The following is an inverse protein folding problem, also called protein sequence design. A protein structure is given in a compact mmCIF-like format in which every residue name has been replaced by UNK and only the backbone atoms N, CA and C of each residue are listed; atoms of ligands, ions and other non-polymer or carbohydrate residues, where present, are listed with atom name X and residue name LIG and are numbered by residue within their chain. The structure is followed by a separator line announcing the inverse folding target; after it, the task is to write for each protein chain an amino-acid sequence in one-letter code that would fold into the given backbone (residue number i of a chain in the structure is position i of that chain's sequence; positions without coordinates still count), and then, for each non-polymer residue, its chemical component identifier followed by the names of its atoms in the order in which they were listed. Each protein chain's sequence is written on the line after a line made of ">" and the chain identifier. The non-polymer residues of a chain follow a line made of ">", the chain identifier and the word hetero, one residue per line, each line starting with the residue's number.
data_IF_714458565954
#
_entry.id   IF_714458565954
#
_cell.length_a   1.000
_cell.length_b   1.000
_cell.length_c   1.000
_cell.angle_alpha   90.00
_cell.angle_beta   90.00
_cell.angle_gamma   90.00
#
_symmetry.space_group_name_H-M   'P 1'
#
loop_
_entity.id
_entity.type
_entity.pdbx_description
1 polymer ?
#
# COMPACT_ATOMS: atom_id res chain seq x y z
N UNK A 1 6.86 20.48 22.77
CA UNK A 1 6.01 19.60 22.40
C UNK A 1 4.51 20.51 22.97
N UNK A 2 4.49 20.84 23.53
CA UNK A 2 3.03 22.00 23.95
C UNK A 2 3.20 22.84 22.44
N UNK A 3 3.76 23.50 21.73
CA UNK A 3 3.46 23.88 20.92
C UNK A 3 2.92 23.35 19.66
N UNK A 4 3.43 22.07 19.01
CA UNK A 4 3.30 21.64 18.75
C UNK A 4 1.84 21.14 18.58
N UNK A 5 1.28 20.53 20.33
CA UNK A 5 0.03 20.26 20.89
C UNK A 5 -1.40 21.29 20.62
N UNK A 6 -0.80 22.42 20.56
CA UNK A 6 -1.49 23.51 20.41
C UNK A 6 -2.11 23.99 19.03
N UNK A 7 -1.08 23.39 17.89
CA UNK A 7 -1.35 23.66 16.88
C UNK A 7 -1.94 22.52 16.16
N UNK A 8 -1.82 21.29 16.77
CA UNK A 8 -2.98 19.91 16.03
C UNK A 8 -4.00 19.85 16.81
N UNK A 9 -4.19 20.47 18.11
CA UNK A 9 -5.61 20.63 18.78
C UNK A 9 -6.97 21.29 17.59
N UNK A 10 -6.81 22.01 17.39
CA UNK A 10 -7.93 22.41 16.58
C UNK A 10 -7.98 21.41 15.31
N UNK A 11 -6.97 21.01 14.39
CA UNK A 11 -7.36 19.83 13.71
C UNK A 11 -7.62 18.94 14.08
N UNK A 12 -7.64 18.46 15.19
CA UNK A 12 -8.33 16.78 15.72
C UNK A 12 -9.58 17.78 15.66
N UNK A 13 -9.90 18.58 16.40
CA UNK A 13 -11.32 19.17 17.13
C UNK A 13 -11.68 18.95 15.44
N UNK A 14 -11.31 19.47 14.36
CA UNK A 14 -12.17 19.56 13.40
C UNK A 14 -12.16 18.28 12.77
N UNK A 15 -11.45 17.27 12.73
CA UNK A 15 -11.88 16.13 12.27
C UNK A 15 -12.68 15.22 13.18
N UNK A 16 -12.98 15.50 14.13
CA UNK A 16 -13.77 14.78 15.27
C UNK A 16 -14.82 15.14 14.82
N UNK A 17 -15.38 16.22 14.61
CA UNK A 17 -16.44 17.19 14.24
C UNK A 17 -17.05 17.04 13.10
N UNK A 18 -16.33 16.28 11.92
CA UNK A 18 -16.80 15.67 10.33
C UNK A 18 -16.90 14.86 10.27
N UNK A 19 -15.71 13.87 11.10
CA UNK A 19 -15.29 12.47 10.58
C UNK A 19 -15.95 11.67 11.77
N UNK A 20 -16.01 12.12 12.74
CA UNK A 20 -16.52 10.93 14.06
C UNK A 20 -15.09 10.36 14.45
N UNK A 21 -13.85 10.92 13.88
CA UNK A 21 -12.51 10.30 14.61
C UNK A 21 -11.49 12.01 14.79
N UNK A 22 -10.78 11.72 15.39
CA UNK A 22 -9.77 12.76 15.59
C UNK A 22 -8.26 12.94 14.86
N UNK A 23 -8.33 11.23 14.17
CA UNK A 23 -7.34 10.61 13.73
C UNK A 23 -8.38 11.22 11.77
N UNK A 24 -9.61 11.58 11.69
CA UNK A 24 -9.88 11.76 10.21
C UNK A 24 -10.61 10.32 9.46
N UNK A 25 -11.10 11.02 8.67
CA UNK A 25 -12.39 10.13 7.86
C UNK A 25 -11.85 8.07 7.59
N UNK A 26 -10.60 8.13 7.58
CA UNK A 26 -9.60 6.75 7.12
C UNK A 26 -9.92 6.43 8.63
N UNK A 27 -9.39 7.14 9.61
CA UNK A 27 -8.85 6.26 10.85
C UNK A 27 -10.52 5.62 11.80
N UNK A 28 -11.28 6.73 11.24
CA UNK A 28 -12.97 6.01 11.37
C UNK A 28 -13.16 4.71 10.78
N UNK A 29 -12.93 5.14 9.34
CA UNK A 29 -13.49 3.61 8.93
C UNK A 29 -12.38 2.57 8.87
N UNK A 30 -11.09 2.65 9.21
CA UNK A 30 -10.39 1.43 9.35
C UNK A 30 -10.44 1.07 10.57
N UNK A 31 -10.69 2.15 11.86
CA UNK A 31 -10.52 1.82 13.05
C UNK A 31 -12.04 0.98 13.32
N UNK A 32 -13.19 0.72 12.60
CA UNK A 32 -14.61 0.04 12.45
C UNK A 32 -13.98 -1.48 11.93
N UNK A 33 -12.69 -1.46 10.87
CA UNK A 33 -12.37 -3.00 9.85
C UNK A 33 -11.25 -3.42 11.36
N UNK A 34 -11.18 -2.72 12.25
CA UNK A 34 -10.07 -3.53 12.76
C UNK A 34 -10.87 -4.59 14.35
N UNK A 35 -11.01 -6.12 13.96
CA UNK A 35 -11.89 -6.40 15.16
C UNK A 35 -11.06 -6.84 16.14
N UNK A 36 -11.69 -7.33 16.98
CA UNK A 36 -11.16 -7.15 18.56
C UNK A 36 -10.06 -8.67 17.91
N UNK A 37 -8.76 -8.38 18.44
CA UNK A 37 -7.91 -9.64 18.22
C UNK A 37 -7.18 -10.33 19.91
N UNK A 38 -7.27 -11.38 19.76
CA UNK A 38 -6.61 -12.00 21.18
C UNK A 38 -4.91 -11.67 20.94
N UNK A 39 -4.51 -11.58 22.39
CA UNK A 39 -3.22 -11.51 22.35
C UNK A 39 -2.18 -12.18 21.61
N UNK A 40 -2.71 -13.03 21.75
CA UNK A 40 -1.58 -14.15 20.78
C UNK A 40 -1.63 -14.08 19.09
N UNK A 41 -2.85 -13.83 19.16
CA UNK A 41 -3.47 -13.35 17.37
C UNK A 41 -2.67 -12.03 17.29
N UNK A 42 -2.86 -10.81 18.49
CA UNK A 42 -1.61 -9.72 17.90
C UNK A 42 -0.44 -9.76 17.53
N UNK A 43 0.36 -10.51 18.61
CA UNK A 43 1.73 -10.99 18.28
C UNK A 43 1.75 -11.78 16.93
N UNK A 44 0.88 -12.42 16.36
CA UNK A 44 1.39 -13.19 15.50
C UNK A 44 1.48 -12.28 14.44
N UNK A 45 0.71 -11.62 14.05
CA UNK A 45 -0.02 -10.45 13.24
C UNK A 45 1.00 -9.67 12.87
N UNK A 46 1.63 -8.92 14.25
CA UNK A 46 3.13 -8.10 14.29
C UNK A 46 3.91 -8.71 13.79
N UNK A 47 4.40 -9.96 14.07
CA UNK A 47 5.10 -11.04 13.33
C UNK A 47 5.37 -11.25 11.77
N UNK A 48 3.98 -11.26 11.38
CA UNK A 48 3.29 -11.26 9.82
C UNK A 48 4.20 -9.79 9.53
N UNK A 49 4.15 -9.09 9.75
CA UNK A 49 4.15 -7.65 9.40
C UNK A 49 5.50 -7.29 8.87
N UNK A 50 6.33 -7.84 9.70
CA UNK A 50 8.13 -8.30 8.96
C UNK A 50 8.02 -8.71 7.83
N UNK A 51 7.49 -9.99 7.40
CA UNK A 51 7.57 -10.75 6.18
C UNK A 51 7.07 -9.86 4.96
N UNK A 52 5.55 -9.56 5.88
CA UNK A 52 4.98 -8.29 4.50
C UNK A 52 5.73 -7.02 4.60
N UNK A 53 6.06 -6.57 5.20
CA UNK A 53 6.47 -5.25 5.03
C UNK A 53 8.27 -5.00 4.60
N UNK A 54 8.50 -6.36 4.94
CA UNK A 54 9.93 -6.26 4.61
C UNK A 54 10.30 -6.84 3.27
N UNK A 55 9.65 -8.12 3.03
CA UNK A 55 9.20 -8.69 1.67
C UNK A 55 8.38 -9.52 1.07
N UNK A 56 7.17 -9.41 0.99
CA UNK A 56 6.31 -9.86 0.80
C UNK A 56 5.96 -8.61 -0.89
N UNK A 57 5.51 -8.84 -1.92
CA UNK A 57 5.85 -8.78 -3.05
C UNK A 57 5.08 -9.72 -4.13
N UNK A 58 3.66 -8.95 -4.17
CA UNK A 58 3.14 -9.52 -5.51
C UNK A 58 1.76 -10.54 -5.16
N UNK A 59 1.37 -10.58 -3.83
CA UNK A 59 0.07 -11.50 -3.43
C UNK A 59 0.28 -12.41 -2.69
N UNK A 60 0.08 -13.11 -1.93
CA UNK A 60 0.08 -14.45 -0.74
C UNK A 60 -0.20 -15.67 -2.07
N UNK A 61 0.98 -15.72 -2.54
CA UNK A 61 1.02 -16.98 -3.31
C UNK A 61 2.37 -18.44 -2.84
N UNK A 62 2.39 -18.93 -2.90
CA UNK A 62 3.11 -20.47 -2.47
C UNK A 62 5.13 -19.86 -2.95
N UNK A 63 4.01 -18.89 -4.46
CA UNK A 63 5.40 -18.51 -5.29
C UNK A 63 6.24 -17.47 -4.99
N UNK A 64 5.49 -16.95 -3.64
CA UNK A 64 6.23 -15.32 -3.43
C UNK A 64 6.66 -15.78 -2.64
N UNK A 65 6.89 -16.83 -1.46
CA UNK A 65 7.60 -17.34 -0.15
C UNK A 65 8.75 -17.66 -0.94
N UNK A 66 8.92 -18.38 -2.23
CA UNK A 66 10.14 -19.11 -3.14
C UNK A 66 10.73 -17.95 -3.36
N UNK A 67 10.14 -16.65 -4.37
CA UNK A 67 11.06 -15.56 -4.60
C UNK A 67 11.23 -15.02 -3.29
N UNK A 68 10.82 -14.53 -1.99
CA UNK A 68 11.61 -14.30 -1.11
C UNK A 68 12.58 -14.38 -0.42
N UNK A 69 12.59 -16.02 -0.71
CA UNK A 69 13.65 -16.83 0.14
C UNK A 69 15.13 -16.45 -0.35
N UNK A 70 15.92 -16.33 -1.23
CA UNK A 70 17.10 -15.67 -1.57
C UNK A 70 17.27 -14.41 -0.67
N UNK A 71 16.03 -13.34 -0.18
CA UNK A 71 16.42 -11.91 0.70
C UNK A 71 16.21 -12.18 1.91
N UNK A 72 16.10 -13.29 1.95
CA UNK A 72 15.49 -13.53 4.08
C UNK A 72 16.92 -14.31 3.88
N UNK A 73 17.56 -15.73 2.99
CA UNK A 73 18.94 -16.21 3.22
C UNK A 73 20.11 -14.87 3.13
N UNK A 74 19.78 -13.84 2.60
CA UNK A 74 20.52 -13.11 2.58
C UNK A 74 20.36 -11.91 4.10
N UNK A 75 19.95 -11.66 4.59
CA UNK A 75 19.27 -11.02 6.04
C UNK A 75 19.82 -12.25 7.18
N UNK A 76 19.88 -13.30 7.07
CA UNK A 76 20.23 -14.06 8.01
C UNK A 76 21.64 -14.05 7.75
N UNK A 77 22.65 -14.71 6.58
CA UNK A 77 24.01 -13.91 6.00
C UNK A 77 24.49 -12.90 6.48
N UNK A 78 24.08 -12.18 6.36
CA UNK A 78 24.44 -11.12 6.90
C UNK A 78 24.24 -10.52 8.58
N UNK A 79 23.47 -11.12 8.64
CA UNK A 79 23.12 -11.04 10.41
C UNK A 79 24.18 -12.18 11.28
N UNK A 80 24.74 -13.70 10.72
CA UNK A 80 25.13 -14.27 11.14
C UNK A 80 27.03 -14.20 11.24
N UNK A 81 26.77 -13.54 10.13
CA UNK A 81 28.80 -13.25 9.54
C UNK A 81 28.52 -11.53 10.02
N UNK A 82 29.92 -11.51 10.78
CA UNK A 82 30.67 -10.04 11.49
C UNK A 82 31.26 -9.67 10.06
N UNK A 83 32.10 -10.46 9.67
CA UNK A 83 33.22 -10.29 8.69
C UNK A 83 32.87 -9.93 7.56
N UNK A 84 33.22 -9.76 6.34
CA UNK A 84 32.41 -9.55 5.00
C UNK A 84 32.77 -10.79 4.17
N UNK A 85 33.41 -11.74 5.31
CA UNK A 85 33.88 -13.42 4.70
C UNK A 85 33.09 -14.24 4.76
N UNK A 86 31.61 -14.11 4.49
CA UNK A 86 30.90 -14.69 3.85
C UNK A 86 31.78 -15.62 2.73
N UNK A 87 31.75 -16.94 2.52
CA UNK A 87 32.39 -17.36 1.93
C UNK A 87 32.31 -16.75 -0.20
N UNK A 88 33.04 -15.98 -0.66
CA UNK A 88 33.20 -15.05 -1.30
C UNK A 88 32.60 -15.33 -2.87
N UNK A 89 32.31 -16.90 -3.06
CA UNK A 89 31.78 -17.20 -3.99
C UNK A 89 30.12 -17.72 -3.49
N UNK A 90 29.99 -17.69 -3.00
CA UNK A 90 28.18 -17.81 -1.87
C UNK A 90 27.67 -16.76 -2.20
N UNK A 91 28.38 -15.35 -2.07
CA UNK A 91 27.79 -13.94 -2.02
C UNK A 91 27.31 -13.95 -3.46
N UNK A 92 28.37 -14.14 -4.14
CA UNK A 92 27.81 -13.67 -5.79
C UNK A 92 26.90 -14.85 -6.60
N UNK A 93 26.35 -16.22 -6.09
CA UNK A 93 25.24 -16.71 -5.91
C UNK A 93 24.25 -15.96 -5.56
N UNK A 94 24.13 -15.74 -4.15
CA UNK A 94 23.16 -15.58 -3.59
C UNK A 94 22.93 -13.77 -4.38
N UNK A 95 23.48 -13.12 -4.29
CA UNK A 95 23.24 -11.86 -5.31
C UNK A 95 22.43 -12.07 -6.31
N UNK A 96 22.70 -12.86 -7.18
CA UNK A 96 22.25 -13.69 -8.68
C UNK A 96 20.78 -14.30 -7.95
N UNK A 97 20.68 -14.95 -7.47
CA UNK A 97 19.72 -15.34 -6.82
C UNK A 97 18.31 -14.31 -6.63
N UNK A 98 18.83 -13.24 -5.82
CA UNK A 98 18.03 -12.44 -5.43
C UNK A 98 17.59 -11.46 -6.98
N UNK A 99 18.29 -11.18 -7.48
CA UNK A 99 18.74 -10.68 -9.12
C UNK A 99 17.64 -10.95 -9.93
N UNK A 100 17.78 -12.77 -9.92
CA UNK A 100 16.62 -13.79 -10.36
C UNK A 100 15.12 -13.70 -10.11
N UNK A 101 15.11 -13.64 -8.32
CA UNK A 101 13.93 -13.44 -7.75
C UNK A 101 13.38 -12.28 -8.10
N UNK A 102 13.87 -10.70 -7.89
CA UNK A 102 13.73 -9.97 -8.34
C UNK A 102 13.14 -9.13 -9.98
N UNK A 103 13.79 -9.63 -11.02
CA UNK A 103 13.48 -10.29 -12.12
C UNK A 103 12.13 -10.97 -12.55
N UNK A 104 11.79 -11.86 -12.19
CA UNK A 104 10.76 -12.47 -11.95
C UNK A 104 9.48 -11.60 -11.20
N UNK A 105 9.56 -11.32 -9.94
CA UNK A 105 8.84 -10.36 -9.43
C UNK A 105 8.07 -9.19 -10.24
N UNK A 106 9.25 -8.55 -11.17
CA UNK A 106 9.43 -7.58 -12.19
C UNK A 106 8.08 -8.04 -13.10
N UNK A 107 8.64 -9.07 -13.86
CA UNK A 107 7.85 -9.26 -15.06
C UNK A 107 6.48 -9.92 -14.46
N UNK A 108 6.11 -10.49 -13.26
CA UNK A 108 4.81 -10.41 -12.71
C UNK A 108 4.43 -9.09 -12.77
N UNK A 109 4.47 -8.24 -12.48
CA UNK A 109 4.38 -6.94 -12.18
C UNK A 109 3.94 -6.44 -13.44
N UNK A 110 5.08 -6.33 -14.45
CA UNK A 110 4.56 -6.31 -16.10
C UNK A 110 3.33 -6.91 -16.30
N UNK A 111 3.29 -8.69 -16.20
CA UNK A 111 2.44 -9.00 -16.83
C UNK A 111 0.64 -8.72 -15.69
N UNK A 112 0.36 -8.02 -14.76
CA UNK A 112 -0.13 -7.57 -13.83
C UNK A 112 -1.81 -7.50 -14.42
N UNK A 113 -2.91 -8.31 -14.43
CA UNK A 113 -4.11 -7.54 -14.93
C UNK A 113 -4.60 -6.24 -14.25
N UNK A 114 -3.82 -6.36 -13.10
CA UNK A 114 -4.85 -4.94 -12.06
C UNK A 114 -3.92 -4.39 -11.35
N UNK A 115 -3.01 -3.83 -12.25
CA UNK A 115 -1.36 -3.19 -11.93
C UNK A 115 -1.49 -2.45 -10.78
N UNK A 116 -2.83 -1.76 -10.59
CA UNK A 116 -3.39 0.23 -9.62
C UNK A 116 -3.75 -1.12 -8.29
N UNK A 117 -4.50 -2.34 -8.49
CA UNK A 117 -4.81 -3.27 -7.04
C UNK A 117 -3.93 -3.71 -6.51
N UNK A 118 -3.08 -4.19 -7.35
CA UNK A 118 -1.83 -4.63 -6.72
C UNK A 118 -0.56 -4.22 -6.32
N UNK A 119 -0.72 -2.89 -6.21
CA UNK A 119 0.14 -2.09 -5.77
C UNK A 119 -0.27 -2.13 -3.85
N UNK A 120 -1.39 -2.71 -3.71
CA UNK A 120 -1.73 -2.75 -2.26
C UNK A 120 -0.66 -3.96 -1.61
N UNK A 121 -0.53 -5.29 -2.68
CA UNK A 121 0.36 -6.12 -1.74
C UNK A 121 2.05 -5.95 -2.56
N UNK A 122 2.12 -4.78 -2.56
CA UNK A 122 3.78 -4.40 -3.32
C UNK A 122 4.42 -3.56 -1.89
N UNK A 123 3.97 -3.55 -0.86
CA UNK A 123 5.02 -3.51 0.17
C UNK A 123 6.55 -3.35 0.86
N UNK A 124 6.47 -4.05 0.22
CA UNK A 124 8.05 -4.52 0.39
C UNK A 124 9.12 -3.94 0.45
N UNK A 125 10.24 -3.54 1.48
CA UNK A 125 11.09 -2.83 1.17
C UNK A 125 12.25 -3.43 0.05
N UNK A 126 12.57 -4.77 0.56
CA UNK A 126 13.99 -4.97 0.13
C UNK A 126 13.65 -5.95 -1.11
N UNK A 127 12.31 -6.71 -1.45
CA UNK A 127 11.44 -7.08 -2.69
C UNK A 127 11.21 -6.22 -3.69
N UNK A 128 11.33 -4.83 -2.94
CA UNK A 128 10.35 -3.82 -3.50
C UNK A 128 11.20 -2.33 -4.75
N UNK A 129 12.50 -3.02 -3.60
CA UNK A 129 14.09 -2.10 -4.04
C UNK A 129 15.38 -2.99 -3.78
N UNK A 130 15.35 -4.51 -4.76
CA UNK A 130 16.40 -5.15 -4.93
C UNK A 130 18.06 -5.14 -4.90
N UNK A 131 18.14 -3.88 -4.67
CA UNK A 131 19.71 -3.46 -4.73
C UNK A 131 19.41 -3.22 -3.23
N UNK A 132 18.71 -2.75 -2.15
CA UNK A 132 18.68 -2.70 -0.75
C UNK A 132 19.60 -4.46 -0.25
N UNK A 133 19.57 -5.46 -0.71
CA UNK A 133 20.28 -6.57 -0.34
C UNK A 133 21.44 -6.63 -0.07
N UNK A 134 22.43 -5.72 -0.75
CA UNK A 134 23.80 -5.04 0.09
C UNK A 134 23.82 -4.84 1.90
N UNK A 135 22.91 -3.98 1.94
CA UNK A 135 22.62 -3.37 3.53
C UNK A 135 22.69 -5.12 3.87
N UNK A 136 21.40 -5.79 3.75
CA UNK A 136 21.34 -6.82 4.27
C UNK A 136 22.06 -8.00 4.55
N UNK A 137 23.18 -8.21 3.70
CA UNK A 137 24.74 -8.85 3.50
C UNK A 137 25.55 -8.54 4.54
N UNK A 138 25.55 -6.97 4.94
CA UNK A 138 26.79 -6.12 5.39
C UNK A 138 25.99 -5.60 6.86
N UNK A 139 24.52 -5.74 7.49
CA UNK A 139 24.21 -5.33 8.47
C UNK A 139 24.96 -5.14 10.01
N UNK A 140 25.34 -7.06 10.11
CA UNK A 140 25.53 -7.05 11.21
C UNK A 140 27.29 -6.20 11.66
N UNK A 141 27.86 -5.95 10.06
CA UNK A 141 29.44 -5.17 9.82
C UNK A 141 28.89 -3.77 10.02
N UNK A 142 28.14 -3.15 9.42
CA UNK A 142 28.07 -1.84 9.42
C UNK A 142 27.60 -1.38 11.16
N UNK A 143 26.46 -2.32 11.62
CA UNK A 143 26.41 -2.06 13.58
C UNK A 143 27.18 -1.84 14.14
N UNK A 144 28.50 -2.97 14.10
CA UNK A 144 29.67 -3.61 14.58
C UNK A 144 30.97 -2.25 13.98
N UNK A 145 30.79 -1.46 13.21
CA UNK A 145 31.78 -0.71 12.76
C UNK A 145 32.56 -0.01 13.34
N UNK A 146 33.75 0.64 13.71
CA UNK A 146 34.57 1.52 14.28
C UNK A 146 34.44 2.76 14.09
N UNK A 147 33.56 3.07 12.64
CA UNK A 147 33.06 4.61 12.36
C UNK A 147 32.38 4.58 12.72
N UNK A 148 31.84 6.00 13.81
CA UNK A 148 30.14 6.14 14.33
C UNK A 148 28.96 6.38 13.60
N UNK A 149 29.97 7.21 12.14
CA UNK A 149 28.59 7.56 11.48
C UNK A 149 28.07 6.28 10.39
N UNK A 150 28.87 5.21 10.39
CA UNK A 150 28.42 4.04 9.48
C UNK A 150 27.26 3.62 10.89
N UNK A 151 28.52 3.20 11.82
CA UNK A 151 27.08 2.35 13.24
C UNK A 151 26.11 3.06 13.47
N UNK A 152 26.05 4.54 13.51
CA UNK A 152 24.55 5.38 13.67
C UNK A 152 23.56 5.15 12.40
N UNK A 153 24.05 5.16 11.05
CA UNK A 153 23.40 5.07 10.31
C UNK A 153 22.34 3.66 9.83
N UNK A 154 23.59 2.89 10.21
CA UNK A 154 22.79 1.26 10.55
C UNK A 154 21.56 0.88 11.60
N UNK A 155 21.59 1.77 12.70
CA UNK A 155 21.42 1.54 13.74
C UNK A 155 20.23 2.20 13.36
N UNK A 156 20.28 3.79 13.18
CA UNK A 156 18.59 4.15 12.62
C UNK A 156 18.00 3.47 11.70
N UNK A 157 18.38 2.73 10.64
CA UNK A 157 17.72 2.02 9.27
C UNK A 157 17.14 1.10 10.44
N UNK A 158 18.01 0.26 10.99
CA UNK A 158 17.42 -0.63 11.53
C UNK A 158 16.46 0.25 12.71
N UNK A 159 16.32 0.31 13.73
CA UNK A 159 15.53 0.72 14.56
C UNK A 159 14.19 1.38 13.78
N UNK A 160 14.18 1.60 12.45
CA UNK A 160 13.17 2.38 12.19
C UNK A 160 12.26 1.20 11.73
N UNK A 161 13.50 0.24 10.93
CA UNK A 161 12.52 -0.76 10.05
C UNK A 161 11.74 -1.76 11.18
N UNK A 162 12.51 -2.06 12.24
CA UNK A 162 11.89 -2.60 13.25
C UNK A 162 10.36 -1.74 13.68
N UNK A 163 10.50 -0.94 13.57
CA UNK A 163 9.51 0.09 14.52
C UNK A 163 8.48 0.22 13.35
N UNK A 164 8.81 0.88 12.49
CA UNK A 164 7.63 0.55 11.46
C UNK A 164 7.05 -0.68 11.10
N UNK A 165 7.65 -1.86 11.22
CA UNK A 165 6.82 -3.09 10.85
C UNK A 165 6.05 -3.40 12.60
N UNK A 166 6.69 -2.61 13.70
CA UNK A 166 5.69 -3.25 14.69
C UNK A 166 4.54 -2.14 15.24
N UNK A 167 4.66 -0.75 14.16
CA UNK A 167 3.44 0.27 14.51
C UNK A 167 2.61 0.03 12.83
N UNK A 168 2.84 -0.47 11.78
CA UNK A 168 1.88 -0.66 11.06
C UNK A 168 0.96 -1.74 11.11
N UNK A 169 -0.09 -1.45 10.90
CA UNK A 169 -0.88 -2.68 10.50
C UNK A 169 -1.55 -3.09 9.37
N UNK A 170 -1.93 -4.46 8.76
CA UNK A 170 -2.36 -4.53 7.75
C UNK A 170 -3.78 -4.76 7.48
N UNK A 171 -4.73 -4.25 8.46
CA UNK A 171 -5.76 -3.74 8.11
C UNK A 171 -5.59 -2.34 7.54
N UNK A 172 -4.22 -1.27 7.61
CA UNK A 172 -4.62 -0.39 7.09
C UNK A 172 -3.78 -0.03 5.44
N UNK A 173 -3.57 -1.54 4.92
CA UNK A 173 -2.89 -1.68 4.09
C UNK A 173 -3.20 -1.02 2.56
N UNK A 174 -4.57 -0.84 2.47
CA UNK A 174 -5.32 -0.10 1.63
C UNK A 174 -4.98 2.02 1.74
N UNK A 175 -4.68 2.17 3.17
CA UNK A 175 -4.52 3.42 3.58
C UNK A 175 -3.26 3.87 2.94
N UNK A 176 -1.92 2.94 3.11
CA UNK A 176 -0.47 2.79 3.21
C UNK A 176 -0.13 2.08 1.78
N UNK A 177 0.11 2.89 0.72
CA UNK A 177 0.26 2.82 -0.63
C UNK A 177 1.26 2.24 -0.89
N UNK A 178 1.90 0.98 -0.91
CA UNK A 178 3.32 0.79 -1.15
C UNK A 178 4.30 0.39 -0.02
N UNK A 179 5.48 0.51 -0.32
CA UNK A 179 7.08 0.99 0.86
C UNK A 179 6.98 2.24 0.99
N UNK A 180 5.95 3.12 0.75
CA UNK A 180 6.52 4.72 0.57
C UNK A 180 7.12 5.03 2.74
N UNK A 181 6.30 4.33 3.53
CA UNK A 181 6.63 4.18 5.28
C UNK A 181 8.37 3.91 5.29
N UNK A 182 9.17 3.72 4.18
CA UNK A 182 10.57 3.62 4.50
C UNK A 182 11.22 4.53 3.19
N UNK A 183 10.58 5.56 2.78
CA UNK A 183 11.07 6.83 1.90
C UNK A 183 12.37 7.56 2.58
N UNK A 184 11.78 7.99 4.07
CA UNK A 184 12.84 8.27 4.83
C UNK A 184 14.37 7.34 4.82
N UNK A 185 14.23 6.48 4.88
CA UNK A 185 15.64 5.42 4.71
C UNK A 185 16.44 5.66 4.02
N UNK A 186 16.11 5.89 2.20
CA UNK A 186 16.92 5.70 1.20
C UNK A 186 17.99 6.44 1.31
N UNK A 187 18.10 7.93 1.90
CA UNK A 187 19.08 8.73 1.71
C UNK A 187 20.26 8.28 2.85
N UNK A 188 19.91 7.26 3.71
CA UNK A 188 20.87 6.35 4.65
C UNK A 188 21.23 5.11 3.84
N UNK A 189 20.02 3.80 3.57
CA UNK A 189 20.25 2.76 2.73
C UNK A 189 21.00 3.09 1.61
N UNK A 190 20.97 3.95 1.27
CA UNK A 190 22.29 3.90 -0.34
C UNK A 190 23.26 3.90 -0.08
N UNK A 191 23.98 4.75 0.23
CA UNK A 191 25.36 4.85 0.99
C UNK A 191 25.67 3.63 1.44
N UNK A 192 25.29 3.46 2.31
CA UNK A 192 25.61 2.04 3.55
C UNK A 192 25.30 1.02 1.97
N UNK A 193 24.40 0.50 0.87
CA UNK A 193 24.88 -0.65 0.04
C UNK A 193 25.86 -0.58 -0.52
N UNK A 194 26.57 1.14 -1.05
CA UNK A 194 27.39 1.11 -2.44
C UNK A 194 28.76 1.20 -1.01
N UNK A 195 28.48 1.10 0.19
CA UNK A 195 29.91 0.81 1.25
C UNK A 195 30.34 -1.14 1.04
N UNK A 196 29.12 -1.48 1.79
CA UNK A 196 29.06 -2.96 1.62
C UNK A 196 29.30 -3.54 0.15
N UNK A 197 28.96 -3.25 -0.70
CA UNK A 197 29.27 -3.75 -2.35
C UNK A 197 30.82 -3.64 -2.30
N UNK A 198 31.49 -2.29 -2.32
CA UNK A 198 32.69 -2.57 -2.75
C UNK A 198 33.37 -3.23 -1.37
N UNK A 199 33.52 -3.56 -0.36
CA UNK A 199 33.79 -4.18 0.29
C UNK A 199 33.75 -6.00 0.62
N UNK A 200 32.86 -5.94 -0.21
CA UNK A 200 32.68 -7.35 -0.89
C UNK A 200 33.09 -7.78 -2.20
N UNK A 201 34.19 -7.19 -2.63
CA UNK A 201 34.54 -6.78 -4.18
C UNK A 201 36.11 -6.63 -4.10
N UNK A 202 36.55 -7.42 -3.26
CA UNK A 202 38.15 -7.46 -3.45
C UNK A 202 39.42 -7.60 -4.53
N UNK A 203 38.59 -9.04 -5.22
CA UNK A 203 39.70 -10.11 -5.98
C UNK A 203 38.94 -9.00 -7.94
N UNK A 204 40.40 -8.98 -8.47
CA UNK A 204 39.93 -8.72 -10.17
C UNK A 204 38.60 -9.48 -10.58
N UNK A 205 38.58 -10.68 -10.55
CA UNK A 205 37.63 -11.94 -11.55
C UNK A 205 36.24 -11.68 -10.83
N UNK A 206 36.29 -11.89 -9.03
CA UNK A 206 35.30 -12.00 -8.48
C UNK A 206 34.31 -10.90 -8.56
N UNK A 207 34.82 -9.70 -9.07
CA UNK A 207 34.56 -7.80 -8.58
C UNK A 207 33.74 -8.39 -9.90
N UNK A 208 33.73 -9.11 -11.38
CA UNK A 208 32.72 -8.91 -12.63
C UNK A 208 31.51 -9.70 -11.96
N UNK A 209 31.29 -10.66 -11.23
CA UNK A 209 30.44 -11.09 -10.91
C UNK A 209 29.80 -10.40 -9.79
N UNK A 210 30.25 -9.78 -8.52
CA UNK A 210 29.62 -9.05 -7.95
C UNK A 210 29.15 -7.37 -8.31
N UNK A 211 29.75 -7.35 -9.24
CA UNK A 211 29.74 -5.65 -10.12
C UNK A 211 28.33 -6.10 -10.92
N UNK A 212 28.08 -7.01 -11.87
CA UNK A 212 26.76 -7.43 -12.86
C UNK A 212 25.84 -7.54 -12.27
N UNK A 213 26.34 -8.34 -10.75
CA UNK A 213 24.43 -8.57 -9.69
C UNK A 213 24.81 -7.31 -9.18
N UNK A 214 24.85 -6.49 -8.63
CA UNK A 214 25.01 -5.16 -8.44
C UNK A 214 24.32 -4.33 -9.52
N UNK A 215 24.70 -3.95 -10.80
CA UNK A 215 24.61 -3.44 -11.85
C UNK A 215 22.84 -3.58 -12.27
N UNK A 216 23.16 -5.34 -12.24
CA UNK A 216 21.26 -5.90 -12.70
C UNK A 216 20.17 -5.62 -10.89
N UNK A 217 20.85 -5.63 -9.80
CA UNK A 217 19.90 -5.53 -8.91
C UNK A 217 19.58 -3.63 -8.61
N UNK A 218 20.36 -2.99 -9.20
CA UNK A 218 20.10 -1.64 -9.56
C UNK A 218 19.02 -1.43 -10.77
N UNK A 219 19.20 -2.00 -11.81
CA UNK A 219 18.13 -1.60 -13.16
C UNK A 219 16.96 -2.01 -12.35
N UNK A 220 16.82 -3.56 -11.98
CA UNK A 220 15.42 -3.76 -11.28
C UNK A 220 15.20 -3.10 -10.45
N UNK A 221 15.67 -2.17 -9.57
CA UNK A 221 15.14 -1.53 -8.27
C UNK A 221 14.47 -0.59 -9.23
N UNK A 222 15.43 0.37 -10.10
CA UNK A 222 15.01 1.14 -10.95
C UNK A 222 13.63 0.85 -11.82
N UNK A 223 13.84 -0.18 -12.73
CA UNK A 223 12.22 -0.73 -13.29
C UNK A 223 11.49 -1.24 -12.52
N UNK A 224 11.23 -1.50 -10.84
CA UNK A 224 9.97 -1.45 -10.11
C UNK A 224 10.10 -0.29 -9.72
N UNK A 225 10.53 0.84 -9.45
CA UNK A 225 10.08 2.00 -9.22
C UNK A 225 9.34 3.13 -10.04
N UNK A 226 10.02 3.11 -11.63
CA UNK A 226 9.45 3.23 -12.87
C UNK A 226 7.75 2.64 -13.08
N UNK A 227 7.59 1.15 -12.94
CA UNK A 227 6.51 0.78 -12.87
C UNK A 227 5.78 1.19 -12.04
N UNK A 228 5.90 1.59 -10.47
CA UNK A 228 5.10 2.29 -9.23
C UNK A 228 4.70 3.93 -9.87
N UNK A 229 5.87 4.38 -10.49
CA UNK A 229 5.46 5.86 -10.79
C UNK A 229 3.85 5.70 -12.53
N UNK A 230 4.45 4.71 -13.40
CA UNK A 230 3.50 4.47 -13.99
C UNK A 230 2.11 4.28 -13.67
N UNK A 231 1.98 3.31 -12.66
CA UNK A 231 0.80 3.25 -11.86
C UNK A 231 0.00 4.24 -11.20
N UNK A 232 1.28 4.94 -10.03
CA UNK A 232 0.33 5.89 -9.79
C UNK A 232 -0.26 7.04 -10.91
N UNK A 233 -0.13 7.36 -12.08
CA UNK A 233 -0.25 8.25 -12.88
C UNK A 233 -1.54 7.64 -13.72
N UNK A 234 -1.75 6.64 -13.48
CA UNK A 234 -3.14 5.40 -14.12
C UNK A 234 -4.12 5.44 -12.91
N UNK A 235 -3.45 5.78 -11.71
CA UNK A 235 -4.72 5.48 -10.22
C UNK A 235 -4.92 6.97 -10.33
N UNK A 236 -4.50 8.38 -10.52
CA UNK A 236 -4.62 9.61 -10.48
C UNK A 236 -5.62 10.02 -11.81
N UNK A 237 -5.44 9.73 -12.66
CA UNK A 237 -6.07 9.72 -14.04
C UNK A 237 -7.40 9.03 -13.73
N UNK A 238 -7.63 8.17 -13.17
CA UNK A 238 -8.70 7.29 -12.93
C UNK A 238 -9.38 7.64 -11.85
N UNK A 239 -9.08 8.57 -10.66
CA UNK A 239 -9.43 9.48 -9.97
C UNK A 239 -10.27 10.70 -10.33
N UNK A 240 -9.52 11.23 -10.94
CA UNK A 240 -9.39 12.59 -11.70
C UNK A 240 -10.92 12.05 -12.44
N UNK A 241 -11.04 10.97 -13.55
CA UNK A 241 -12.11 10.70 -14.06
C UNK A 241 -13.40 11.01 -13.27
N UNK A 242 -13.06 9.90 -12.04
CA UNK A 242 -14.50 9.68 -11.27
C UNK A 242 -14.94 11.24 -10.67
N UNK A 243 -13.43 12.17 -9.99
CA UNK A 243 -14.03 13.12 -9.46
C UNK A 243 -15.12 14.27 -10.42
N UNK A 244 -14.39 14.10 -11.98
CA UNK A 244 -15.35 14.89 -12.72
C UNK A 244 -16.59 14.28 -12.87
N UNK A 245 -16.96 13.11 -12.46
CA UNK A 245 -17.70 11.98 -13.20
C UNK A 245 -18.84 12.54 -12.05
N UNK A 246 -18.58 12.57 -10.43
CA UNK A 246 -19.15 13.32 -9.73
C UNK A 246 -19.46 14.95 -9.25
N UNK A 247 -18.53 15.90 -9.74
CA UNK A 247 -18.69 17.04 -10.13
C UNK A 247 -19.87 17.30 -11.20
N UNK A 248 -19.97 16.96 -11.84
CA UNK A 248 -21.13 16.42 -12.94
C UNK A 248 -22.34 16.40 -12.82
N UNK A 249 -22.64 15.14 -11.81
CA UNK A 249 -23.41 14.73 -11.44
C UNK A 249 -24.40 15.82 -10.86
N UNK A 250 -26.05 15.80 -10.80
CA UNK A 250 -26.77 16.62 -10.58
C UNK A 250 -26.50 17.92 -9.26
N UNK A 251 -26.50 18.64 -8.81
CA UNK A 251 -25.78 19.76 -8.01
C UNK A 251 -26.69 19.58 -6.34
N UNK A 252 -26.20 19.31 -5.64
CA UNK A 252 -26.97 19.36 -4.12
C UNK A 252 -27.72 17.77 -4.00
N UNK A 253 -27.55 16.84 -4.96
CA UNK A 253 -27.43 15.08 -4.57
C UNK A 253 -26.80 14.75 -3.68
N UNK A 254 -27.05 13.73 -2.26
CA UNK A 254 -25.93 13.67 -1.97
C UNK A 254 -25.25 12.16 -3.35
N UNK A 255 -23.99 11.62 -2.41
CA UNK A 255 -23.67 10.80 -3.26
C UNK A 255 -23.83 9.19 -2.44
N UNK A 256 -24.98 8.01 -2.83
CA UNK A 256 -24.96 6.78 -2.26
C UNK A 256 -23.74 6.23 -2.67
N UNK A 257 -22.94 5.62 -2.06
CA UNK A 257 -22.10 4.42 -2.53
C UNK A 257 -21.68 3.65 -1.33
N UNK A 258 -21.02 2.10 -1.53
CA UNK A 258 -20.42 0.76 -1.36
C UNK A 258 -19.40 0.35 -1.53
N UNK A 259 -18.46 2.02 -2.15
CA UNK A 259 -16.88 1.57 -2.83
C UNK A 259 -15.97 1.98 -1.61
N UNK A 260 -15.43 1.28 -0.61
CA UNK A 260 -14.43 1.84 0.51
C UNK A 260 -13.83 2.52 0.60
N UNK A 261 -13.36 2.77 -0.75
CA UNK A 261 -12.02 3.26 -1.38
C UNK A 261 -12.35 4.75 -1.37
N UNK A 262 -13.52 5.27 -1.73
CA UNK A 262 -14.47 6.37 -2.33
C UNK A 262 -14.09 7.83 -1.23
N UNK A 263 -13.91 7.01 0.04
CA UNK A 263 -13.71 8.55 0.96
C UNK A 263 -12.37 8.79 0.64
N UNK A 264 -11.38 8.29 0.24
CA UNK A 264 -9.80 8.03 0.09
C UNK A 264 -9.58 9.34 -1.38
N UNK A 265 -10.74 9.14 -2.38
CA UNK A 265 -10.15 9.54 -3.71
C UNK A 265 -10.61 10.61 -3.55
N UNK A 266 -12.17 10.73 -3.11
CA UNK A 266 -13.20 11.92 -3.04
C UNK A 266 -12.75 12.52 -2.19
N UNK A 267 -11.86 13.05 -1.19
CA UNK A 267 -11.70 13.75 -0.08
C UNK A 267 -12.23 15.36 -0.48
N UNK A 268 -11.65 16.01 -1.77
CA UNK A 268 -11.67 17.17 -1.85
C UNK A 268 -13.41 17.66 -2.27
N UNK A 269 -13.94 16.24 -2.14
CA UNK A 269 -15.46 16.74 -2.27
C UNK A 269 -16.42 16.15 -1.22
N UNK A 270 -15.64 15.83 -0.10
CA UNK A 270 -16.54 15.50 1.01
C UNK A 270 -17.26 16.82 1.62
N UNK A 271 -16.50 18.07 1.40
CA UNK A 271 -16.85 19.62 2.45
C UNK A 271 -18.06 20.13 1.21
N UNK A 272 -18.12 19.39 -0.15
CA UNK A 272 -19.15 20.09 -1.40
C UNK A 272 -20.33 19.35 -1.73
N UNK A 273 -20.22 18.09 -0.96
CA UNK A 273 -21.33 16.70 -1.45
C UNK A 273 -21.36 16.01 0.08
N UNK A 274 -22.67 15.72 -0.06
CA UNK A 274 -22.70 14.78 1.69
C UNK A 274 -22.93 13.24 0.49
N UNK A 275 -21.59 12.45 1.31
CA UNK A 275 -22.06 11.59 1.02
C UNK A 275 -22.10 10.25 1.90
N UNK A 276 -23.14 9.37 1.68
CA UNK A 276 -23.58 8.15 2.80
C UNK A 276 -23.25 7.03 1.72
N UNK A 277 -22.24 6.19 3.01
CA UNK A 277 -21.26 5.63 2.45
C UNK A 277 -22.28 4.15 3.08
N UNK A 278 -22.62 2.99 2.54
CA UNK A 278 -22.83 2.00 2.85
C UNK A 278 -22.01 0.82 3.17
N UNK A 279 -21.73 0.31 4.56
CA UNK A 279 -20.83 -0.49 4.96
C UNK A 279 -21.31 -2.01 5.16
N UNK A 280 -22.38 -2.02 4.99
CA UNK A 280 -23.16 -4.14 5.14
C UNK A 280 -23.77 -4.16 3.68
N UNK A 281 -24.10 -5.61 3.74
CA UNK A 281 -24.43 -6.35 3.07
C UNK A 281 -25.92 -5.86 2.56
N UNK A 282 -26.73 -5.49 3.87
CA UNK A 282 -27.94 -5.14 3.78
C UNK A 282 -28.13 -3.36 4.44
N UNK A 283 -27.47 -2.99 4.27
CA UNK A 283 -27.55 -1.31 4.75
C UNK A 283 -28.04 -0.65 3.76
N UNK A 284 -28.62 -0.57 2.59
CA UNK A 284 -29.07 -0.27 1.62
C UNK A 284 -30.39 0.56 1.88
N UNK A 285 -31.13 -0.93 2.23
CA UNK A 285 -32.42 -0.22 3.17
C UNK A 285 -32.55 0.78 3.85
N UNK A 286 -31.75 0.86 4.96
CA UNK A 286 -31.78 1.73 6.35
C UNK A 286 -30.74 3.39 5.65
N UNK A 287 -29.99 2.88 4.52
CA UNK A 287 -29.67 3.98 4.22
C UNK A 287 -30.51 5.00 2.78
N UNK A 288 -31.49 4.38 2.31
CA UNK A 288 -32.75 5.08 1.80
C UNK A 288 -33.49 5.54 2.50
N UNK A 289 -33.66 5.07 3.32
CA UNK A 289 -34.40 5.25 4.71
C UNK A 289 -34.09 6.75 5.78
N UNK A 290 -33.07 6.59 5.78
CA UNK A 290 -32.43 8.02 6.02
C UNK A 290 -32.43 8.94 5.05
N UNK A 291 -32.19 8.52 3.80
CA UNK A 291 -32.53 9.94 3.05
C UNK A 291 -34.19 10.71 2.65
N UNK A 292 -35.25 9.49 2.78
CA UNK A 292 -36.62 9.90 3.09
C UNK A 292 -36.83 10.64 4.57
N UNK A 293 -36.11 9.97 5.24
CA UNK A 293 -36.35 10.69 6.98
C UNK A 293 -35.56 12.19 6.38
N UNK A 294 -34.67 12.60 5.90
CA UNK A 294 -33.80 13.72 5.85
C UNK A 294 -34.25 14.46 4.65
N UNK A 295 -35.87 13.86 3.99
CA UNK A 295 -36.37 14.70 3.17
C UNK A 295 -35.87 14.68 1.49
N UNK A 296 -34.34 13.77 1.85
CA UNK A 296 -34.20 14.13 -0.11
C UNK A 296 -34.60 12.56 -0.73
N UNK A 297 -34.82 13.57 -1.78
CA UNK A 297 -35.96 12.53 -2.85
C UNK A 297 -35.30 12.30 -3.94
N UNK A 298 -33.96 12.92 -4.10
CA UNK A 298 -32.86 12.63 -5.89
C UNK A 298 -31.66 12.33 -4.72
N UNK A 299 -30.90 11.67 -5.31
CA UNK A 299 -29.68 11.07 -5.04
C UNK A 299 -28.61 10.49 -6.11
N UNK A 300 -27.17 10.44 -5.96
CA UNK A 300 -26.80 9.64 -6.95
C UNK A 300 -25.84 9.00 -6.84
N UNK A 301 -26.15 7.28 -7.32
CA UNK A 301 -25.69 6.46 -6.56
C UNK A 301 -24.47 5.78 -7.23
N UNK A 302 -23.57 5.34 -7.15
CA UNK A 302 -21.57 4.84 -7.07
C UNK A 302 -21.47 3.77 -6.92
N UNK A 303 -21.92 2.62 -7.26
CA UNK A 303 -21.43 1.10 -7.11
C UNK A 303 -20.38 1.08 -8.25
N UNK A 304 -19.34 0.08 -7.62
CA UNK A 304 -18.45 -0.85 -8.16
C UNK A 304 -18.98 -1.36 -9.63
N UNK A 305 -18.17 -0.83 -10.57
CA UNK A 305 -18.48 -1.71 -11.72
C UNK A 305 -18.54 -3.51 -11.70
N UNK A 306 -17.36 -4.00 -10.79
CA UNK A 306 -16.93 -5.10 -10.57
C UNK A 306 -17.49 -5.45 -9.13
N UNK A 307 -18.72 -6.42 -9.40
CA UNK A 307 -19.18 -7.30 -8.34
C UNK A 307 -18.81 -7.75 -6.79
N UNK A 308 -17.19 -8.53 -7.60
CA UNK A 308 -16.52 -9.01 -6.57
C UNK A 308 -16.16 -7.61 -5.34
N UNK A 309 -15.96 -6.79 -5.55
CA UNK A 309 -16.02 -5.34 -4.87
C UNK A 309 -16.94 -4.56 -4.58
N UNK A 310 -18.76 -5.38 -4.37
CA UNK A 310 -19.24 -4.81 -4.01
C UNK A 310 -19.48 -5.31 -2.69
N UNK A 311 -20.01 -4.28 -1.90
CA UNK A 311 -20.66 -4.10 -0.26
C UNK A 311 -22.09 -4.77 -0.34
N UNK A 312 -23.03 -4.21 -0.82
CA UNK A 312 -24.60 -4.44 -1.51
C UNK A 312 -24.70 -5.63 -1.80
N UNK A 313 -25.53 -6.34 -1.18
CA UNK A 313 -25.39 -7.55 -1.85
C UNK A 313 -26.50 -8.02 -2.74
N UNK A 314 -26.99 -8.59 -4.34
CA UNK A 314 -27.48 -8.72 -5.44
C UNK A 314 -28.96 -8.71 -5.01
N UNK A 315 -29.22 -9.52 -3.78
CA UNK A 315 -30.54 -9.50 -3.28
C UNK A 315 -31.32 -8.40 -2.07
N UNK A 316 -30.24 -7.50 -1.94
CA UNK A 316 -30.58 -6.18 -0.80
C UNK A 316 -30.79 -5.49 -2.29
N UNK A 317 -30.09 -5.60 -3.30
CA UNK A 317 -30.22 -4.33 -4.44
C UNK A 317 -31.51 -4.53 -4.99
N UNK A 318 -31.79 -5.86 -5.33
CA UNK A 318 -33.13 -6.58 -5.57
C UNK A 318 -34.21 -5.48 -4.88
N UNK A 319 -34.18 -5.83 -3.84
CA UNK A 319 -35.50 -5.41 -2.71
C UNK A 319 -36.01 -3.93 -3.07
N UNK A 320 -34.26 -3.51 -2.84
CA UNK A 320 -34.61 -1.92 -2.86
C UNK A 320 -35.00 -1.31 -4.35
N UNK A 321 -34.78 -1.71 -4.94
CA UNK A 321 -34.95 -1.24 -6.65
C UNK A 321 -36.69 -1.28 -6.52
N UNK A 322 -37.27 -1.55 -6.15
CA UNK A 322 -38.72 -0.93 -6.23
C UNK A 322 -39.35 0.10 -5.32
N UNK A 323 -38.19 0.55 -4.26
CA UNK A 323 -38.07 1.96 -4.14
C UNK A 323 -37.54 2.92 -4.21
N UNK A 324 -37.13 3.06 -5.50
CA UNK A 324 -36.26 4.00 -5.97
C UNK A 324 -36.85 3.96 -7.81
N UNK A 325 -36.71 5.12 -8.16
CA UNK A 325 -36.58 5.29 -9.90
C UNK A 325 -35.03 6.01 -10.12
N UNK A 326 -34.77 4.75 -11.27
CA UNK A 326 -33.06 4.50 -11.76
C UNK A 326 -33.02 4.88 -13.00
N UNK A 327 -32.00 5.88 -13.20
CA UNK A 327 -31.69 5.92 -14.69
C UNK A 327 -30.22 5.84 -14.76
N UNK A 328 -29.69 4.96 -15.37
CA UNK A 328 -28.36 4.95 -15.57
C UNK A 328 -27.49 6.27 -16.34
N UNK A 329 -26.57 6.95 -15.53
CA UNK A 329 -25.21 7.34 -15.43
C UNK A 329 -23.84 6.93 -16.01
N UNK A 330 -23.16 7.91 -16.16
CA UNK A 330 -22.12 7.13 -17.01
C UNK A 330 -21.10 6.48 -16.75
N UNK A 331 -20.77 5.56 -16.87
CA UNK A 331 -19.52 4.83 -16.60
C UNK A 331 -18.39 5.00 -16.40
N UNK A 332 -17.67 4.62 -15.69
CA UNK A 332 -16.16 5.46 -15.44
C UNK A 332 -15.11 4.58 -15.25
N UNK A 333 -14.40 4.15 -16.58
CA UNK A 333 -13.25 3.36 -16.54
C UNK A 333 -12.22 3.91 -17.11
N UNK A 334 -11.55 3.40 -16.87
CA UNK A 334 -9.83 3.97 -17.09
C UNK A 334 -8.75 2.46 -17.25
N UNK A 335 -8.35 2.69 -18.48
CA UNK A 335 -7.32 1.28 -18.73
C UNK A 335 -6.38 0.91 -17.56
N UNK A 336 -6.11 -0.32 -17.32
CA UNK A 336 -5.08 -0.38 -15.93
C UNK A 336 -5.30 -0.10 -14.85
N UNK A 337 -6.59 0.26 -14.52
CA UNK A 337 -7.26 0.90 -13.47
C UNK A 337 -8.22 0.32 -13.37
N UNK A 338 -8.83 -0.63 -13.66
CA UNK A 338 -10.18 -1.57 -13.74
C UNK A 338 -10.39 -2.02 -12.30
N UNK A 339 -10.08 -1.65 -11.27
CA UNK A 339 -10.30 -2.13 -10.00
C UNK A 339 -11.24 -0.69 -9.89
N UNK A 340 -10.95 0.26 -10.31
CA UNK A 340 -11.81 1.28 -10.25
C UNK A 340 -12.53 1.79 -10.92
N UNK A 341 -12.94 0.91 -11.71
CA UNK A 341 -14.21 0.79 -12.48
C UNK A 341 -15.45 0.98 -12.02
N UNK A 342 -16.44 2.27 -12.25
CA UNK A 342 -17.35 2.77 -11.78
C UNK A 342 -18.94 2.74 -12.24
N UNK A 343 -19.60 2.55 -11.92
CA UNK A 343 -21.26 2.62 -12.54
C UNK A 343 -21.79 3.92 -11.71
N UNK A 344 -22.38 5.03 -12.25
CA UNK A 344 -23.42 5.87 -12.24
C UNK A 344 -24.67 5.77 -11.82
N UNK A 345 -25.62 5.77 -11.68
CA UNK A 345 -26.57 6.17 -11.06
C UNK A 345 -27.43 7.25 -10.59
N UNK A 346 -28.83 7.41 -11.43
CA UNK A 346 -29.49 8.75 -10.94
C UNK A 346 -30.61 8.49 -10.37
N UNK A 347 -31.00 8.26 -9.31
CA UNK A 347 -31.89 8.06 -8.34
C UNK A 347 -32.80 9.18 -7.68
N UNK A 348 -33.91 8.70 -7.83
CA UNK A 348 -35.54 8.64 -7.29
C UNK A 348 -36.27 8.10 -5.96
N UNK A 349 -35.89 8.50 -5.09
CA UNK A 349 -36.90 7.73 -3.50
C UNK A 349 -38.53 7.70 -4.65
N UNK A 350 -39.33 7.00 -4.11
CA UNK A 350 -40.82 6.65 -4.76
C UNK A 350 -41.61 7.07 -3.53
#
# INVERSE_FOLDING_TARGET
>A
MAGWGLVMMPVWIFQYFHYGSIFGAHAAVYSGLAGTLSPVSLIAAKLKNFYVYLFCFGGDSRLTILLVSPFIIASLAGFFKREFRLRRPLVGILLWLCAGSGFVMLVRLLLSHTPVFDCIFTQALFTGTPFLVFFLLGILSLLSSTRIELRFASAFCVAYILGACLLLNQSDMGIIWGARHFLALFPFLLPLCLIVWDKISPDNEKRKIVFSSAFFLIALSVLIQCHGLRTLFLKLEASAALKTAIEASPQGDPVLSDIFWLPEEMGTLFHKRVFLQVNTKHGLAEALQTLKDSGIRSFTMLLSANPDYRVISKDEMGKCLSLMDISPGPEIASPGAEFMRCQLFFCKLK
#
